data_IF_144104022818
#
_entry.id   IF_144104022818
#
_cell.length_a   1.000
_cell.length_b   1.000
_cell.length_c   1.000
_cell.angle_alpha   90.00
_cell.angle_beta   90.00
_cell.angle_gamma   90.00
#
_symmetry.space_group_name_H-M   'P 1'
#
loop_
_entity.id
_entity.type
_entity.pdbx_description
1 polymer ?
#
# COMPACT_ATOMS: atom_id res chain seq x y z
N UNK A 1 -9.53 2.95 1.77
CA UNK A 1 -8.48 2.90 1.53
C UNK A 1 -8.31 2.62 0.57
N UNK A 2 -6.96 3.37 -0.48
CA UNK A 2 -6.29 3.50 -1.66
C UNK A 2 -5.33 2.44 -2.17
N UNK A 3 -5.42 1.99 -3.11
CA UNK A 3 -4.26 1.43 -3.58
C UNK A 3 -3.70 1.33 -5.08
N UNK A 4 -3.05 0.63 -5.89
CA UNK A 4 -2.54 0.72 -6.94
C UNK A 4 -1.57 -0.08 -7.29
N UNK A 5 -0.85 0.23 -8.81
CA UNK A 5 0.16 -0.77 -9.31
C UNK A 5 1.29 0.09 -10.12
N UNK A 6 2.35 -0.53 -10.17
CA UNK A 6 3.56 0.10 -10.91
C UNK A 6 3.38 -0.30 -12.27
N UNK A 7 2.98 -1.58 -11.95
CA UNK A 7 3.04 -2.62 -13.32
C UNK A 7 1.81 -3.02 -13.60
N UNK A 8 1.02 -2.29 -14.72
CA UNK A 8 -0.50 -3.19 -15.21
C UNK A 8 -0.89 -4.47 -14.62
N UNK A 9 -2.03 -4.82 -14.03
CA UNK A 9 -2.52 -6.14 -14.10
C UNK A 9 -2.54 -7.23 -14.58
N UNK A 10 -2.38 -6.75 -16.29
CA UNK A 10 -2.44 -7.62 -17.60
C UNK A 10 -1.08 -8.38 -17.57
N UNK A 11 -0.03 -7.89 -17.01
CA UNK A 11 1.63 -8.45 -16.92
C UNK A 11 1.45 -9.63 -15.78
N UNK A 12 2.01 -10.54 -16.94
CA UNK A 12 2.85 -11.77 -16.12
C UNK A 12 3.74 -11.43 -14.83
N UNK A 13 4.24 -10.43 -15.11
CA UNK A 13 5.05 -10.15 -13.51
C UNK A 13 4.75 -8.73 -13.38
N UNK A 14 3.74 -8.56 -12.71
CA UNK A 14 2.71 -7.29 -12.05
C UNK A 14 3.07 -7.45 -10.74
N UNK A 15 2.60 -6.42 -10.09
CA UNK A 15 2.76 -6.01 -8.52
C UNK A 15 1.37 -5.84 -8.11
N UNK A 16 0.67 -5.73 -9.15
CA UNK A 16 -0.90 -5.55 -8.70
C UNK A 16 -1.68 -6.35 -7.90
N UNK A 17 -1.51 -7.49 -8.15
CA UNK A 17 -2.25 -8.96 -7.25
C UNK A 17 -1.81 -8.72 -5.92
N UNK A 18 -0.38 -8.11 -5.55
CA UNK A 18 0.04 -8.41 -3.96
C UNK A 18 -0.59 -7.57 -3.46
N UNK A 19 -0.61 -5.82 -4.39
CA UNK A 19 -0.93 -4.75 -4.06
C UNK A 19 -2.51 -4.84 -3.24
N UNK A 20 -3.45 -5.42 -4.03
CA UNK A 20 -5.15 -5.36 -4.21
C UNK A 20 -4.76 -6.32 -2.63
N UNK A 21 -4.40 -7.65 -2.60
CA UNK A 21 -4.14 -8.53 -1.71
C UNK A 21 -3.91 -8.16 -0.46
N UNK A 22 -3.10 -7.28 -0.42
CA UNK A 22 -2.75 -6.13 1.28
C UNK A 22 -3.71 -5.58 1.58
N UNK A 23 -4.26 -4.48 0.36
CA UNK A 23 -5.17 -3.53 0.56
C UNK A 23 -5.91 -4.46 1.60
N UNK A 24 -7.11 -5.29 0.49
CA UNK A 24 -8.09 -5.84 1.07
C UNK A 24 -8.06 -6.12 2.31
N UNK A 25 -6.81 -7.45 2.95
CA UNK A 25 -6.38 -7.41 4.27
C UNK A 25 -6.66 -6.43 4.84
N UNK A 26 -5.95 -5.02 4.63
CA UNK A 26 -5.94 -4.04 5.74
C UNK A 26 -7.61 -3.54 5.95
N UNK A 27 -8.44 -3.49 4.46
CA UNK A 27 -9.73 -3.35 4.91
C UNK A 27 -10.63 -3.90 5.47
N UNK A 28 -9.88 -5.07 5.81
CA UNK A 28 -10.83 -6.23 6.73
C UNK A 28 -10.65 -5.99 8.35
N UNK A 29 -9.64 -5.35 8.53
CA UNK A 29 -9.46 -4.98 9.83
C UNK A 29 -10.13 -4.11 11.22
N UNK A 30 -10.84 -3.60 10.32
CA UNK A 30 -12.02 -2.55 10.94
C UNK A 30 -11.58 -1.55 11.44
N UNK A 31 -10.10 -0.80 10.56
CA UNK A 31 -9.42 0.63 11.48
C UNK A 31 -10.14 1.64 10.41
N UNK A 32 -11.28 2.23 10.76
CA UNK A 32 -11.86 3.21 10.32
C UNK A 32 -11.07 4.55 10.10
N UNK A 33 -10.68 5.18 8.51
CA UNK A 33 -9.78 6.34 8.17
C UNK A 33 -9.99 6.19 6.25
N UNK A 34 -9.03 7.34 5.95
CA UNK A 34 -8.42 6.87 4.15
C UNK A 34 -7.22 6.69 5.00
N UNK A 35 -6.63 5.77 3.81
CA UNK A 35 -5.51 5.54 3.67
C UNK A 35 -5.05 4.96 2.57
N UNK A 36 -3.34 4.89 2.39
CA UNK A 36 -2.16 4.38 0.63
C UNK A 36 -2.10 3.09 1.33
N UNK A 37 -2.11 1.66 0.72
CA UNK A 37 -1.95 0.78 0.93
C UNK A 37 -0.98 0.59 -0.21
N UNK A 38 0.33 0.58 -0.13
CA UNK A 38 1.62 0.25 -1.55
C UNK A 38 2.63 -0.12 -0.55
N UNK A 39 3.21 -1.03 -1.51
CA UNK A 39 4.75 -1.98 -0.94
C UNK A 39 4.64 -2.30 0.27
N UNK A 40 3.66 -3.20 0.94
CA UNK A 40 3.69 -3.85 2.14
C UNK A 40 3.50 -2.43 3.25
N UNK A 41 2.89 -1.41 2.81
CA UNK A 41 3.16 -0.49 3.73
C UNK A 41 1.89 0.11 3.93
N UNK A 42 1.20 0.70 5.04
CA UNK A 42 -0.44 1.28 5.36
C UNK A 42 0.61 2.80 5.72
N UNK A 43 -0.36 3.60 4.99
CA UNK A 43 -0.12 4.67 4.97
C UNK A 43 -1.27 5.84 5.55
N UNK A 44 -1.03 6.82 6.01
CA UNK A 44 -1.97 7.84 6.64
C UNK A 44 -2.42 8.90 4.91
N UNK A 45 -3.62 8.73 4.97
CA UNK A 45 -4.49 9.33 3.16
C UNK A 45 -3.52 10.60 2.89
N UNK A 46 -3.40 11.26 4.34
CA UNK A 46 -3.28 12.71 4.00
C UNK A 46 -1.32 12.79 3.77
N UNK A 47 -0.98 11.44 4.74
CA UNK A 47 0.48 12.12 4.59
C UNK A 47 1.12 11.13 3.21
N UNK A 48 0.42 10.55 2.37
CA UNK A 48 0.96 9.31 1.19
C UNK A 48 1.22 10.49 0.45
N UNK A 49 2.66 10.51 -0.13
CA UNK A 49 3.43 11.53 -0.93
C UNK A 49 3.84 10.41 -1.82
N UNK A 50 4.03 10.51 -3.24
CA UNK A 50 4.40 9.75 -4.18
C UNK A 50 6.02 10.35 -4.39
N UNK A 51 7.47 9.80 -4.18
CA UNK A 51 8.63 9.87 -4.35
C UNK A 51 9.29 9.57 -5.57
N UNK A 52 8.69 8.26 -6.26
CA UNK A 52 9.74 7.40 -6.94
C UNK A 52 8.38 7.43 -8.18
N UNK A 53 8.62 7.30 -9.10
CA UNK A 53 8.42 7.19 -10.67
C UNK A 53 8.67 5.49 -11.17
N UNK A 54 9.31 5.20 -11.03
CA UNK A 54 9.95 3.94 -11.56
C UNK A 54 9.75 2.90 -10.05
N UNK A 55 10.18 2.75 -9.08
CA UNK A 55 10.78 1.78 -8.36
C UNK A 55 9.23 1.21 -7.76
N UNK A 56 9.14 -0.01 -6.49
CA UNK A 56 7.98 -0.57 -6.36
C UNK A 56 7.33 0.26 -4.60
N UNK A 57 8.26 0.89 -4.45
CA UNK A 57 8.32 1.63 -3.06
C UNK A 57 7.76 3.01 -3.30
N UNK A 58 7.10 3.32 -4.22
CA UNK A 58 6.41 4.55 -4.83
C UNK A 58 6.04 5.07 -4.00
N UNK A 59 5.72 5.63 -2.62
CA UNK A 59 4.96 6.27 -1.87
C UNK A 59 5.36 5.95 -0.44
N UNK A 60 5.51 7.08 0.11
CA UNK A 60 6.33 7.01 1.19
C UNK A 60 5.22 8.29 2.24
N UNK A 61 5.46 7.74 3.76
CA UNK A 61 4.65 8.27 4.58
C UNK A 61 5.74 9.47 5.41
N UNK A 62 5.32 10.94 5.16
CA UNK A 62 5.77 12.27 5.05
C UNK A 62 5.74 12.67 6.80
N UNK A 63 6.99 12.73 7.40
CA UNK A 63 6.70 13.42 8.81
C UNK A 63 5.71 12.65 9.77
N UNK A 64 5.39 11.52 9.55
CA UNK A 64 4.60 10.84 10.06
C UNK A 64 4.93 9.34 10.17
N UNK A 65 4.68 8.68 10.92
CA UNK A 65 4.92 6.94 11.08
C UNK A 65 3.90 6.28 10.11
N UNK A 66 4.69 4.74 9.35
CA UNK A 66 3.49 4.14 8.79
C UNK A 66 2.86 3.48 10.06
N UNK A 67 1.20 3.53 9.43
CA UNK A 67 -0.16 3.23 10.25
C UNK A 67 -0.01 1.50 10.66
N UNK A 68 0.81 0.96 9.50
CA UNK A 68 0.98 -0.63 9.86
C UNK A 68 1.78 -1.59 8.37
N UNK A 69 2.77 -2.23 8.74
CA UNK A 69 3.04 -3.10 7.43
C UNK A 69 2.28 -4.40 7.63
N UNK A 70 2.82 -5.02 6.35
CA UNK A 70 2.25 -6.31 6.10
C UNK A 70 3.13 -7.04 5.41
N UNK A 71 3.09 -7.88 6.45
CA UNK A 71 4.51 -9.29 5.52
C UNK A 71 3.55 -10.55 5.96
N UNK A 72 3.80 -11.36 5.38
CA UNK A 72 3.83 -12.66 5.57
C UNK A 72 2.07 -13.10 5.92
N UNK A 73 1.28 -11.87 5.06
CA UNK A 73 -0.16 -12.23 5.75
C UNK A 73 -0.21 -11.78 7.07
N UNK A 74 0.89 -11.30 8.08
CA UNK A 74 -0.07 -10.49 9.09
C UNK A 74 0.41 -8.83 9.03
N UNK A 75 -0.64 -8.52 9.76
CA UNK A 75 -0.82 -6.88 9.89
C UNK A 75 -0.27 -6.63 10.76
N UNK A 76 1.48 -5.93 11.06
CA UNK A 76 1.84 -5.21 12.52
C UNK A 76 1.89 -4.02 12.34
#
# INVERSE_FOLDING_TARGET
>A
MITGSQIPITFKKTDAKKKITDAIRFACDGVGGVYVVFDGRVIQGTRAIKLRTKSYDAFESINYPYIASIENHQIE
#
